data_IF_306601789202
#
_entry.id   IF_306601789202
#
_cell.length_a   1.000
_cell.length_b   1.000
_cell.length_c   1.000
_cell.angle_alpha   90.00
_cell.angle_beta   90.00
_cell.angle_gamma   90.00
#
_symmetry.space_group_name_H-M   'P 1'
#
loop_
_entity.id
_entity.type
_entity.pdbx_description
1 polymer ?
#
# COMPACT_ATOMS: atom_id res chain seq x y z
N UNK A 1 -19.53 -19.33 -32.53
CA UNK A 1 -19.01 -18.69 -31.76
C UNK A 1 -19.28 -16.68 -31.83
N UNK A 2 -20.07 -16.67 -32.87
CA UNK A 2 -20.38 -15.11 -33.50
C UNK A 2 -21.81 -14.58 -32.55
N UNK A 3 -22.64 -15.83 -32.09
CA UNK A 3 -23.81 -15.68 -31.44
C UNK A 3 -23.41 -15.10 -30.07
N UNK A 4 -22.30 -15.88 -29.33
CA UNK A 4 -21.88 -15.60 -27.74
C UNK A 4 -21.29 -14.58 -27.61
N UNK A 5 -20.79 -13.59 -28.47
CA UNK A 5 -19.95 -12.23 -29.02
C UNK A 5 -21.03 -11.73 -28.89
N UNK A 6 -22.02 -11.76 -29.56
CA UNK A 6 -23.07 -10.82 -30.07
C UNK A 6 -24.33 -10.85 -28.80
N UNK A 7 -24.43 -11.58 -28.04
CA UNK A 7 -25.03 -11.23 -26.72
C UNK A 7 -24.41 -10.79 -25.45
N UNK A 8 -23.22 -11.46 -25.49
CA UNK A 8 -22.20 -10.86 -24.55
C UNK A 8 -21.88 -8.86 -24.96
N UNK A 9 -22.00 -8.68 -26.33
CA UNK A 9 -21.69 -6.86 -26.80
C UNK A 9 -23.32 -6.88 -25.95
N UNK A 10 -24.69 -7.50 -26.45
CA UNK A 10 -25.67 -6.45 -25.82
C UNK A 10 -25.86 -6.42 -24.33
N UNK A 11 -25.49 -7.77 -23.65
CA UNK A 11 -25.57 -7.62 -22.22
C UNK A 11 -24.21 -6.52 -21.55
N UNK A 12 -23.12 -6.04 -22.24
CA UNK A 12 -22.39 -4.98 -21.94
C UNK A 12 -23.01 -3.80 -22.22
N UNK A 13 -23.52 -3.93 -23.68
CA UNK A 13 -24.46 -2.21 -23.70
C UNK A 13 -25.51 -2.05 -22.63
N UNK A 14 -26.38 -3.04 -22.50
CA UNK A 14 -27.48 -2.80 -21.85
C UNK A 14 -27.54 -2.22 -20.36
N UNK A 15 -25.80 -3.21 -19.48
CA UNK A 15 -25.71 -2.54 -18.65
C UNK A 15 -25.18 -1.29 -18.40
N UNK A 16 -24.18 -1.12 -19.87
CA UNK A 16 -23.77 0.49 -19.65
C UNK A 16 -24.80 1.63 -19.35
N UNK A 17 -26.12 1.27 -20.29
CA UNK A 17 -27.29 2.20 -20.02
C UNK A 17 -28.12 2.33 -18.83
N UNK A 18 -27.83 0.95 -18.43
CA UNK A 18 -28.77 0.83 -17.00
C UNK A 18 -27.53 1.58 -15.99
N UNK A 19 -26.24 1.67 -16.00
CA UNK A 19 -25.33 2.37 -15.38
C UNK A 19 -25.04 3.67 -15.14
N UNK A 20 -25.46 4.31 -16.13
CA UNK A 20 -25.71 5.51 -16.87
C UNK A 20 -27.25 6.07 -16.03
N UNK A 21 -27.86 5.15 -16.10
CA UNK A 21 -29.46 5.85 -15.78
C UNK A 21 -29.22 5.95 -14.11
N UNK A 22 -27.79 5.47 -13.49
CA UNK A 22 -27.33 5.79 -12.25
C UNK A 22 -27.09 6.65 -11.91
N UNK A 23 -26.72 7.45 -12.88
CA UNK A 23 -25.54 8.50 -12.73
C UNK A 23 -26.58 9.73 -12.74
N UNK A 24 -26.23 11.25 -11.48
CA UNK A 24 -26.96 12.28 -11.42
C UNK A 24 -26.50 13.47 -11.89
N UNK A 25 -26.82 15.06 -12.49
CA UNK A 25 -26.62 15.50 -13.20
C UNK A 25 -25.96 15.79 -11.64
N UNK A 26 -24.71 17.18 -11.98
CA UNK A 26 -24.05 17.41 -11.21
C UNK A 26 -23.10 18.68 -11.52
N UNK A 27 -23.09 19.88 -10.99
CA UNK A 27 -22.57 21.14 -11.64
C UNK A 27 -20.83 21.18 -10.99
N UNK A 28 -20.66 19.90 -10.05
CA UNK A 28 -19.32 19.55 -9.91
C UNK A 28 -19.03 18.19 -8.97
N UNK A 29 -17.94 18.15 -8.90
CA UNK A 29 -17.49 16.01 -8.58
C UNK A 29 -16.18 15.94 -8.21
N UNK A 30 -16.41 15.52 -6.66
CA UNK A 30 -15.17 15.55 -5.71
C UNK A 30 -14.42 14.85 -6.20
N UNK A 31 -14.07 13.64 -7.18
CA UNK A 31 -12.96 13.22 -7.60
C UNK A 31 -13.40 12.52 -9.36
N UNK A 32 -12.66 13.25 -10.19
CA UNK A 32 -12.08 12.26 -11.51
C UNK A 32 -11.25 11.36 -11.52
N UNK A 33 -12.23 10.19 -12.25
CA UNK A 33 -10.88 8.80 -12.22
C UNK A 33 -10.61 8.55 -13.74
N UNK A 34 -8.93 9.40 -13.78
CA UNK A 34 -8.67 8.84 -15.35
C UNK A 34 -7.74 8.33 -14.91
N UNK A 35 -7.90 7.03 -15.96
CA UNK A 35 -7.39 5.52 -16.34
C UNK A 35 -7.58 4.63 -17.31
N UNK A 36 -6.71 4.13 -17.74
CA UNK A 36 -6.42 3.41 -18.74
C UNK A 36 -8.00 2.19 -19.07
N UNK A 37 -8.43 2.32 -20.15
CA UNK A 37 -10.23 1.58 -20.50
C UNK A 37 -9.18 0.04 -20.63
N UNK A 38 -8.05 -0.48 -20.98
CA UNK A 38 -7.07 -1.48 -21.03
C UNK A 38 -7.05 -2.24 -19.80
N UNK A 39 -6.30 -1.58 -18.86
CA UNK A 39 -6.25 -2.12 -17.45
C UNK A 39 -7.83 -2.90 -16.84
N UNK A 40 -6.77 -3.81 -16.38
CA UNK A 40 -7.80 -5.49 -15.73
C UNK A 40 -8.82 -4.23 -14.24
N UNK A 41 -10.33 -4.86 -14.45
CA UNK A 41 -11.05 -4.85 -13.96
C UNK A 41 -10.99 -4.54 -12.08
N UNK A 42 -9.94 -5.41 -12.03
CA UNK A 42 -9.94 -5.91 -10.31
C UNK A 42 -8.54 -4.69 -9.99
N UNK A 43 -7.59 -4.70 -10.60
CA UNK A 43 -6.64 -3.76 -10.17
C UNK A 43 -7.18 -1.78 -10.00
N UNK A 44 -8.40 -1.76 -10.52
CA UNK A 44 -9.01 -0.78 -10.42
C UNK A 44 -9.98 -0.86 -9.41
N UNK A 45 -10.76 -2.07 -9.23
CA UNK A 45 -11.62 -2.10 -7.94
C UNK A 45 -10.73 -1.95 -6.32
N UNK A 46 -9.56 -2.72 -6.30
CA UNK A 46 -9.12 -2.52 -4.82
C UNK A 46 -8.29 -1.48 -5.32
N UNK A 47 -7.52 -0.65 -5.73
CA UNK A 47 -7.09 0.75 -5.79
C UNK A 47 -8.08 1.39 -5.64
N UNK A 48 -9.39 1.51 -5.85
CA UNK A 48 -10.49 2.46 -5.08
C UNK A 48 -11.28 2.17 -3.84
N UNK A 49 -10.67 0.55 -3.62
CA UNK A 49 -11.18 0.38 -2.07
C UNK A 49 -9.79 0.65 -1.33
N UNK A 50 -8.82 0.67 -1.64
CA UNK A 50 -7.32 1.67 -1.39
C UNK A 50 -7.33 3.51 -0.89
N UNK A 51 -8.19 3.88 -2.01
CA UNK A 51 -8.36 4.94 -1.27
C UNK A 51 -9.42 5.64 -0.38
N UNK A 52 -10.25 5.09 -0.62
CA UNK A 52 -11.55 5.28 -0.10
C UNK A 52 -11.78 4.18 1.56
N UNK A 53 -11.25 3.04 1.43
CA UNK A 53 -11.68 2.55 2.52
C UNK A 53 -10.22 2.18 3.77
N UNK A 54 -8.73 2.52 3.36
CA UNK A 54 -7.81 2.13 3.89
C UNK A 54 -7.62 2.58 5.18
N UNK A 55 -7.95 3.58 5.43
CA UNK A 55 -7.93 3.98 6.90
C UNK A 55 -9.23 3.69 7.69
N UNK A 56 -10.04 3.61 7.59
CA UNK A 56 -11.25 3.15 7.69
C UNK A 56 -11.13 1.79 8.46
N UNK A 57 -10.96 1.08 7.63
CA UNK A 57 -10.58 -0.36 7.24
C UNK A 57 -9.34 -0.81 8.60
N UNK A 58 -8.54 0.04 9.05
CA UNK A 58 -7.18 0.24 10.09
C UNK A 58 -8.26 0.56 10.94
N UNK A 59 -8.65 1.60 10.71
CA UNK A 59 -9.46 2.16 12.44
C UNK A 59 -10.50 0.92 12.77
N UNK A 60 -11.55 0.29 11.90
CA UNK A 60 -11.79 -0.70 12.33
C UNK A 60 -11.36 -2.32 13.14
N UNK A 61 -10.32 -2.23 12.65
CA UNK A 61 -9.58 -3.32 12.59
C UNK A 61 -9.07 -3.29 13.50
N UNK A 62 -8.07 -2.65 14.79
CA UNK A 62 -7.72 -1.68 15.71
C UNK A 62 -8.76 -1.86 16.95
N UNK A 63 -10.47 -1.08 16.71
CA UNK A 63 -11.20 -0.93 17.01
C UNK A 63 -11.75 -2.71 17.74
N UNK A 64 -11.72 -3.31 16.70
CA UNK A 64 -11.86 -5.10 17.19
C UNK A 64 -11.39 -5.62 18.03
N UNK A 65 -10.03 -5.34 17.34
CA UNK A 65 -8.80 -5.67 18.96
C UNK A 65 -8.50 -5.13 20.04
N UNK A 66 -9.09 -3.82 19.88
CA UNK A 66 -8.65 -3.25 21.00
C UNK A 66 -10.44 -3.72 22.21
N UNK A 67 -11.46 -4.01 21.49
CA UNK A 67 -12.61 -4.46 22.23
C UNK A 67 -12.74 -5.72 22.80
N UNK A 68 -11.59 -6.93 21.73
CA UNK A 68 -11.68 -8.38 22.13
C UNK A 68 -10.62 -8.18 23.19
N UNK A 69 -9.57 -7.64 23.14
CA UNK A 69 -8.30 -7.58 24.05
C UNK A 69 -8.97 -6.96 25.74
N UNK A 70 -10.23 -5.95 25.69
CA UNK A 70 -10.54 -5.65 27.13
C UNK A 70 -11.45 -6.54 27.64
N UNK A 71 -12.17 -7.63 26.42
CA UNK A 71 -13.41 -7.92 26.66
C UNK A 71 -13.03 -9.56 27.39
N UNK A 72 -11.95 -10.23 26.64
CA UNK A 72 -10.62 -11.33 27.42
C UNK A 72 -9.95 -10.71 28.47
N UNK A 73 -8.96 -9.62 28.58
CA UNK A 73 -8.99 -9.58 29.74
C UNK A 73 -9.62 -9.06 30.72
N UNK A 74 -11.11 -8.48 30.80
CA UNK A 74 -12.15 -8.29 32.27
C UNK A 74 -12.82 -9.78 32.17
N UNK A 75 -12.84 -10.72 31.37
CA UNK A 75 -13.46 -12.03 31.72
C UNK A 75 -12.15 -12.79 32.18
N UNK A 76 -11.01 -13.10 31.80
CA UNK A 76 -10.20 -13.90 32.50
C UNK A 76 -9.01 -13.42 33.31
N UNK A 77 -8.88 -12.31 33.46
CA UNK A 77 -7.62 -11.23 33.84
C UNK A 77 -6.34 -11.31 33.25
N UNK A 78 -5.29 -10.73 33.30
CA UNK A 78 -4.18 -10.26 32.23
C UNK A 78 -3.21 -11.82 32.47
N UNK A 79 -3.65 -12.60 33.61
CA UNK A 79 -2.41 -13.85 33.58
C UNK A 79 -3.68 -14.76 33.24
N UNK A 80 -4.81 -14.71 33.08
CA UNK A 80 -5.30 -15.79 32.87
C UNK A 80 -6.19 -16.45 31.39
N UNK A 81 -5.19 -15.62 30.58
CA UNK A 81 -4.96 -15.83 29.47
C UNK A 81 -4.08 -16.82 28.37
N UNK A 82 -2.94 -17.64 29.26
CA UNK A 82 -1.89 -18.17 29.40
C UNK A 82 -2.16 -19.56 28.65
N UNK A 83 -1.81 -19.79 27.55
CA UNK A 83 -2.08 -21.10 26.89
C UNK A 83 -3.76 -21.05 26.38
N UNK A 84 -4.48 -19.85 26.25
CA UNK A 84 -6.00 -20.38 25.98
C UNK A 84 -6.03 -19.71 24.25
N UNK A 85 -6.01 -21.28 23.61
CA UNK A 85 -6.25 -21.89 22.03
C UNK A 85 -7.25 -20.08 21.98
N UNK A 86 -8.13 -19.61 21.72
CA UNK A 86 -8.95 -18.15 21.68
C UNK A 86 -8.42 -16.85 21.39
N UNK A 87 -7.20 -16.90 21.69
CA UNK A 87 -6.46 -15.80 21.85
C UNK A 87 -5.89 -15.16 20.65
N UNK A 88 -4.76 -16.16 20.08
CA UNK A 88 -5.37 -16.01 18.19
C UNK A 88 -6.28 -15.49 18.06
N UNK A 89 -7.23 -16.44 17.55
CA UNK A 89 -8.31 -16.38 16.49
C UNK A 89 -9.41 -14.87 17.16
N UNK A 90 -9.11 -14.36 18.17
CA UNK A 90 -9.78 -13.74 18.63
C UNK A 90 -8.76 -12.30 18.45
N UNK A 91 -7.53 -12.26 18.88
CA UNK A 91 -6.63 -11.20 18.69
C UNK A 91 -6.32 -10.96 17.33
N UNK A 92 -6.16 -11.56 16.57
CA UNK A 92 -5.60 -11.60 15.24
C UNK A 92 -6.07 -12.09 14.13
N UNK A 93 -6.88 -12.87 14.08
CA UNK A 93 -7.67 -13.51 12.95
C UNK A 93 -9.11 -12.17 12.68
N UNK A 94 -9.96 -12.11 14.11
CA UNK A 94 -10.91 -11.39 13.71
C UNK A 94 -10.36 -9.97 13.38
N UNK A 95 -9.57 -9.43 13.80
CA UNK A 95 -9.48 -8.13 13.54
C UNK A 95 -9.15 -7.84 12.25
N UNK A 96 -8.05 -8.85 11.76
CA UNK A 96 -7.49 -8.98 10.51
C UNK A 96 -8.99 -9.27 9.02
N UNK A 97 -10.01 -10.16 9.73
CA UNK A 97 -10.85 -10.25 8.94
C UNK A 97 -12.19 -9.37 8.61
N UNK A 98 -12.40 -8.43 10.21
CA UNK A 98 -12.73 -6.98 10.17
C UNK A 98 -12.06 -5.67 8.96
N UNK A 99 -10.63 -6.05 9.14
CA UNK A 99 -9.83 -5.22 8.10
C UNK A 99 -10.43 -5.17 6.50
N UNK A 100 -10.22 -6.75 6.06
CA UNK A 100 -10.60 -7.26 4.63
C UNK A 100 -12.23 -7.18 4.45
N UNK A 101 -13.17 -6.92 5.28
CA UNK A 101 -14.37 -6.97 5.36
C UNK A 101 -14.81 -5.03 4.99
N UNK A 102 -13.81 -4.38 5.96
CA UNK A 102 -14.27 -2.73 5.61
C UNK A 102 -13.67 -2.54 4.65
N UNK A 103 -12.54 -3.25 4.23
CA UNK A 103 -11.68 -2.55 3.17
C UNK A 103 -12.29 -2.91 1.61
N UNK A 104 -13.18 -4.24 1.48
CA UNK A 104 -14.14 -4.23 0.53
C UNK A 104 -15.20 -3.35 0.29
N UNK A 105 -16.14 -3.74 1.41
CA UNK A 105 -17.20 -3.20 1.42
C UNK A 105 -17.52 -1.73 2.31
N UNK A 106 -15.95 -1.32 2.61
CA UNK A 106 -16.59 0.51 3.56
C UNK A 106 -17.51 1.45 3.23
N UNK A 107 -17.15 1.59 1.98
CA UNK A 107 -18.13 2.40 1.58
C UNK A 107 -19.51 2.23 1.18
N UNK A 108 -20.04 1.26 1.23
CA UNK A 108 -21.46 0.32 1.66
C UNK A 108 -21.95 0.28 3.18
N UNK A 109 -21.02 -0.10 3.97
CA UNK A 109 -21.03 -0.57 5.67
C UNK A 109 -21.45 1.42 5.93
N UNK A 110 -20.68 2.11 5.57
CA UNK A 110 -21.14 3.79 6.18
C UNK A 110 -22.18 4.47 5.42
N UNK A 111 -23.36 3.36 4.64
CA UNK A 111 -23.97 4.13 4.12
C UNK A 111 -24.64 5.49 3.21
N UNK A 112 -23.76 5.67 2.78
CA UNK A 112 -23.22 6.80 1.92
C UNK A 112 -23.38 7.94 2.78
N UNK A 113 -22.66 7.90 4.16
CA UNK A 113 -22.32 8.81 4.76
C UNK A 113 -21.16 9.91 4.63
N UNK A 114 -20.01 9.44 3.66
CA UNK A 114 -18.91 10.20 3.76
C UNK A 114 -18.84 9.45 1.69
N UNK A 115 -20.03 9.83 1.20
CA UNK A 115 -19.98 9.22 -0.49
C UNK A 115 -19.16 10.57 -0.68
N UNK A 116 -18.43 10.63 -1.89
CA UNK A 116 -17.71 11.46 -2.45
C UNK A 116 -18.58 11.12 -3.77
N UNK A 117 -18.60 12.06 -4.53
CA UNK A 117 -19.03 11.99 -6.36
C UNK A 117 -17.94 11.50 -6.98
N UNK A 118 -18.09 10.57 -8.07
CA UNK A 118 -17.41 9.81 -8.77
C UNK A 118 -17.37 10.54 -10.09
N UNK A 119 -16.54 10.70 -10.83
CA UNK A 119 -16.95 10.89 -11.98
C UNK A 119 -15.92 9.74 -13.28
N UNK A 120 -16.39 8.94 -13.47
CA UNK A 120 -16.14 7.68 -14.05
C UNK A 120 -16.42 7.28 -15.63
N UNK A 121 -16.01 7.69 -16.60
CA UNK A 121 -16.51 7.43 -18.24
C UNK A 121 -17.08 7.11 -18.66
N UNK A 122 -17.06 5.60 -17.82
CA UNK A 122 -18.02 4.38 -18.50
C UNK A 122 -18.94 4.62 -17.66
N UNK A 123 -19.23 5.34 -16.42
CA UNK A 123 -20.58 5.26 -16.08
C UNK A 123 -21.56 6.80 -16.65
N UNK A 124 -20.54 7.60 -16.50
CA UNK A 124 -21.14 9.11 -16.80
C UNK A 124 -21.17 9.32 -17.91
N UNK A 125 -20.11 8.62 -18.94
CA UNK A 125 -20.84 8.85 -20.96
C UNK A 125 -21.84 7.81 -21.39
N UNK A 126 -22.63 8.48 -21.80
CA UNK A 126 -23.45 7.63 -22.92
C UNK A 126 -23.08 6.35 -23.63
N UNK A 127 -23.47 5.30 -23.36
CA UNK A 127 -22.69 4.27 -24.14
C UNK A 127 -23.49 3.84 -25.20
N UNK A 128 -25.03 4.37 -25.17
CA UNK A 128 -25.60 3.27 -26.43
C UNK A 128 -25.81 4.29 -27.46
N UNK A 129 -26.63 5.36 -27.16
CA UNK A 129 -27.09 6.89 -27.87
C UNK A 129 -25.44 7.59 -28.35
N UNK A 130 -24.73 7.10 -29.96
CA UNK A 130 -23.85 7.47 -30.21
C UNK A 130 -23.56 9.25 -30.21
N UNK A 131 -24.84 9.69 -30.95
CA UNK A 131 -24.52 11.24 -30.59
C UNK A 131 -24.39 11.64 -29.40
N UNK A 132 -25.19 11.44 -28.27
CA UNK A 132 -25.20 11.87 -27.00
C UNK A 132 -23.35 11.82 -26.47
N UNK A 133 -22.95 10.42 -26.83
CA UNK A 133 -21.38 9.67 -26.60
C UNK A 133 -20.73 10.79 -27.06
N UNK A 134 -20.73 11.27 -28.42
CA UNK A 134 -19.83 12.32 -29.20
C UNK A 134 -20.01 13.54 -28.66
N UNK A 135 -20.75 13.87 -28.46
CA UNK A 135 -20.86 15.43 -27.75
C UNK A 135 -20.39 15.15 -25.98
N UNK A 136 -20.68 14.29 -25.63
CA UNK A 136 -20.01 14.09 -23.99
C UNK A 136 -18.49 13.71 -24.02
N UNK A 137 -18.30 13.19 -24.89
CA UNK A 137 -16.49 13.16 -25.48
C UNK A 137 -15.84 14.43 -25.60
N UNK A 138 -16.30 15.19 -26.43
CA UNK A 138 -16.26 16.24 -27.08
C UNK A 138 -15.95 17.21 -25.28
N UNK A 139 -16.97 17.49 -25.27
CA UNK A 139 -16.91 17.76 -23.60
C UNK A 139 -16.26 17.58 -22.46
N UNK A 140 -15.73 16.37 -22.42
CA UNK A 140 -14.12 16.09 -21.80
C UNK A 140 -13.68 16.88 -20.63
N UNK A 141 -13.13 17.43 -21.72
CA UNK A 141 -12.11 18.33 -20.86
C UNK A 141 -12.79 19.70 -19.82
N UNK A 142 -14.02 19.82 -20.05
CA UNK A 142 -15.10 20.46 -19.17
C UNK A 142 -15.44 19.68 -18.57
N UNK A 143 -15.84 18.66 -17.89
CA UNK A 143 -15.69 17.56 -16.92
C UNK A 143 -14.81 17.54 -15.47
N UNK A 144 -13.82 17.24 -16.57
CA UNK A 144 -12.54 17.46 -15.86
C UNK A 144 -12.03 18.49 -15.01
N UNK A 145 -12.01 19.62 -15.84
CA UNK A 145 -11.94 21.20 -15.10
C UNK A 145 -13.19 21.06 -13.90
N UNK A 146 -14.32 20.70 -14.04
CA UNK A 146 -15.40 20.60 -12.63
C UNK A 146 -15.05 20.27 -11.85
N UNK A 147 -14.23 18.94 -11.70
CA UNK A 147 -13.30 17.76 -10.47
C UNK A 147 -12.52 18.54 -9.55
N UNK A 148 -12.55 18.60 -8.18
CA UNK A 148 -12.17 18.88 -7.08
C UNK A 148 -10.91 18.51 -7.09
N UNK A 149 -10.60 17.00 -7.27
CA UNK A 149 -9.71 16.37 -7.50
C UNK A 149 -9.71 15.20 -8.46
N UNK A 150 -8.38 14.78 -9.20
CA UNK A 150 -7.62 13.63 -9.92
C UNK A 150 -7.11 12.86 -9.36
N UNK A 151 -8.05 11.42 -9.31
CA UNK A 151 -7.46 10.03 -9.09
C UNK A 151 -6.85 9.23 -10.23
N UNK A 152 -5.52 9.23 -10.31
CA UNK A 152 -4.39 8.61 -11.43
C UNK A 152 -4.94 7.26 -11.02
N UNK A 153 -5.35 5.99 -11.65
CA UNK A 153 -5.29 5.00 -11.38
C UNK A 153 -4.49 4.21 -12.57
N UNK A 154 -3.22 4.72 -12.11
CA UNK A 154 -1.95 4.21 -13.28
C UNK A 154 -1.85 2.45 -13.38
N UNK A 155 -1.90 2.27 -14.88
CA UNK A 155 -1.09 1.04 -15.32
C UNK A 155 0.42 1.11 -16.16
N UNK A 156 0.89 0.34 -16.65
CA UNK A 156 1.45 0.51 -17.77
C UNK A 156 1.30 1.60 -19.35
N UNK A 157 0.18 1.29 -19.26
CA UNK A 157 -0.30 2.02 -20.34
C UNK A 157 -0.46 3.44 -20.25
N UNK A 158 -0.92 3.64 -19.04
CA UNK A 158 -1.60 5.02 -18.73
C UNK A 158 -0.88 6.24 -19.39
N UNK A 159 0.72 6.58 -19.48
CA UNK A 159 0.99 7.58 -20.32
C UNK A 159 1.29 7.56 -21.52
N UNK A 160 1.16 6.61 -21.79
CA UNK A 160 0.98 5.92 -23.73
C UNK A 160 0.07 6.56 -24.04
N UNK A 161 -1.19 7.00 -23.58
CA UNK A 161 -2.72 7.10 -23.86
C UNK A 161 -2.65 8.58 -23.90
N UNK A 162 -2.98 9.17 -25.14
CA UNK A 162 -3.24 10.81 -25.58
C UNK A 162 -3.80 11.06 -24.83
N UNK A 163 -4.98 10.62 -24.39
CA UNK A 163 -6.54 10.51 -23.71
C UNK A 163 -6.35 11.11 -22.40
N UNK A 164 -5.72 10.11 -21.66
CA UNK A 164 -5.41 9.98 -20.15
C UNK A 164 -4.29 11.35 -19.97
N UNK A 165 -3.44 11.63 -21.15
CA UNK A 165 -2.45 13.17 -20.96
C UNK A 165 -3.38 14.32 -21.16
N UNK A 166 -4.42 13.97 -22.08
CA UNK A 166 -5.44 15.53 -22.43
C UNK A 166 -6.00 15.98 -20.83
N UNK A 167 -6.31 14.41 -20.47
CA UNK A 167 -7.48 14.84 -19.10
C UNK A 167 -6.17 15.62 -18.35
N UNK A 168 -5.03 15.06 -17.92
CA UNK A 168 -3.91 15.05 -16.89
C UNK A 168 -3.49 16.93 -17.32
N UNK A 169 -3.46 16.71 -18.43
CA UNK A 169 -3.47 18.56 -18.91
C UNK A 169 -4.13 19.51 -18.64
N UNK A 170 -5.67 19.06 -18.66
CA UNK A 170 -6.40 19.75 -18.41
C UNK A 170 -6.64 19.89 -17.17
N UNK A 171 -6.19 19.34 -16.04
CA UNK A 171 -6.84 19.02 -14.41
C UNK A 171 -5.35 19.89 -14.07
N UNK A 172 -4.25 20.05 -14.23
CA UNK A 172 -3.28 20.31 -13.86
C UNK A 172 -3.31 21.75 -14.45
N UNK A 173 -3.47 22.27 -15.07
CA UNK A 173 -4.20 23.95 -15.57
C UNK A 173 -4.85 24.03 -14.97
N UNK A 174 -6.16 23.69 -14.39
CA UNK A 174 -6.91 24.31 -13.64
C UNK A 174 -7.28 23.93 -12.33
N UNK A 175 -7.26 22.74 -11.85
CA UNK A 175 -7.17 21.83 -10.76
C UNK A 175 -5.72 22.44 -9.43
N UNK A 176 -4.80 21.96 -10.75
CA UNK A 176 -3.20 22.47 -9.61
C UNK A 176 -2.89 21.21 -9.40
N UNK A 177 -1.75 21.22 -9.43
CA UNK A 177 -1.07 19.28 -9.60
C UNK A 177 -0.89 19.30 -8.14
N UNK A 178 -1.15 19.94 -7.06
CA UNK A 178 -1.67 19.32 -5.35
C UNK A 178 -2.77 18.70 -4.86
N UNK A 179 -3.73 18.67 -6.12
CA UNK A 179 -4.89 17.97 -6.03
C UNK A 179 -5.06 16.26 -7.01
N UNK A 180 -4.07 16.16 -7.47
CA UNK A 180 -3.68 14.93 -8.23
C UNK A 180 -3.46 13.93 -7.16
N UNK A 181 -3.77 12.75 -7.16
CA UNK A 181 -3.25 11.63 -6.54
C UNK A 181 -3.42 10.84 -6.98
N UNK A 182 -1.82 10.23 -7.66
CA UNK A 182 -1.42 8.76 -8.52
C UNK A 182 -1.49 7.54 -7.74
N UNK A 183 -2.56 6.61 -8.13
CA UNK A 183 -2.30 4.97 -7.54
C UNK A 183 -2.15 4.04 -8.26
N UNK A 184 -0.63 3.71 -8.19
CA UNK A 184 -0.56 2.46 -8.82
C UNK A 184 -1.55 1.17 -9.45
N UNK A 185 -2.01 0.82 -10.02
CA UNK A 185 -2.73 -0.36 -9.66
C UNK A 185 -2.03 -1.75 -9.33
N UNK A 186 -0.88 -1.79 -8.73
CA UNK A 186 -0.10 -2.76 -8.30
C UNK A 186 -0.49 -2.72 -6.80
N UNK A 187 -0.30 -1.41 -6.09
CA UNK A 187 0.62 -1.28 -5.26
C UNK A 187 -1.13 -1.72 -4.22
N UNK A 188 -2.39 -2.17 -4.31
CA UNK A 188 -3.08 -2.47 -3.52
C UNK A 188 -3.30 -3.96 -3.78
N UNK A 189 -3.16 -4.80 -4.59
CA UNK A 189 -2.94 -6.10 -4.63
C UNK A 189 -1.50 -6.69 -3.96
N UNK A 190 -0.07 -5.65 -4.07
CA UNK A 190 0.97 -6.08 -3.10
C UNK A 190 0.42 -5.67 -1.65
N UNK A 191 0.11 -4.77 -1.12
CA UNK A 191 -0.42 -4.59 0.25
C UNK A 191 -1.29 -5.70 0.47
N UNK A 192 -2.17 -6.06 -0.56
CA UNK A 192 -3.44 -7.06 0.60
C UNK A 192 -2.51 -8.95 0.88
N UNK A 193 -1.79 -8.45 -0.65
CA UNK A 193 -0.84 -9.80 -0.70
C UNK A 193 0.29 -10.30 0.93
N UNK A 194 1.03 -8.87 0.86
CA UNK A 194 1.50 -9.00 2.47
C UNK A 194 0.75 -8.97 3.60
N UNK A 195 -0.18 -8.28 3.44
CA UNK A 195 -1.37 -9.14 4.77
C UNK A 195 -1.21 -10.16 4.90
N UNK A 196 -1.58 -10.68 3.57
CA UNK A 196 -2.00 -12.64 4.02
C UNK A 196 -0.74 -13.20 4.24
N UNK A 197 0.06 -12.98 3.72
CA UNK A 197 1.60 -13.81 3.60
C UNK A 197 1.69 -13.87 5.15
N UNK A 198 1.66 -12.23 5.75
CA UNK A 198 2.29 -11.81 7.11
C UNK A 198 0.88 -12.50 8.22
N UNK A 199 -0.16 -12.93 7.54
CA UNK A 199 -1.53 -13.61 8.52
C UNK A 199 -1.22 -15.34 8.87
N UNK A 200 -0.26 -15.98 7.32
CA UNK A 200 0.12 -17.22 7.30
C UNK A 200 1.48 -17.22 8.26
N UNK A 201 2.08 -16.28 8.27
CA UNK A 201 3.28 -16.62 9.02
C UNK A 201 2.91 -16.38 10.83
N UNK A 202 2.12 -15.64 10.44
CA UNK A 202 1.63 -15.80 12.67
C UNK A 202 1.24 -17.13 12.29
N UNK A 203 0.45 -17.54 11.54
CA UNK A 203 -0.48 -18.75 11.95
C UNK A 203 0.55 -19.96 12.03
N UNK A 204 1.40 -19.95 11.18
CA UNK A 204 2.23 -20.93 11.11
C UNK A 204 2.90 -20.72 12.51
N UNK A 205 3.60 -19.38 12.62
CA UNK A 205 4.56 -19.49 14.27
C UNK A 205 3.13 -20.00 15.40
N UNK A 206 2.13 -19.42 15.46
CA UNK A 206 0.98 -20.16 16.38
C UNK A 206 0.81 -21.11 16.31
N UNK A 207 0.97 -22.13 15.57
CA UNK A 207 0.57 -23.67 15.09
C UNK A 207 2.40 -24.54 15.76
N UNK A 208 3.30 -23.44 15.48
CA UNK A 208 4.54 -24.12 16.05
C UNK A 208 4.84 -23.96 17.15
N UNK A 209 4.42 -22.96 18.02
CA UNK A 209 4.53 -22.73 19.53
C UNK A 209 3.23 -23.89 20.27
N UNK A 210 2.41 -23.99 19.51
CA UNK A 210 1.09 -24.90 20.14
C UNK A 210 1.37 -26.42 19.81
N UNK A 211 2.36 -26.85 18.83
CA UNK A 211 3.31 -28.00 18.39
C UNK A 211 4.38 -28.02 19.55
N UNK A 212 4.98 -27.06 19.65
CA UNK A 212 6.12 -27.57 21.01
C UNK A 212 6.04 -25.84 21.99
N UNK A 213 5.38 -26.15 22.68
CA UNK A 213 5.19 -25.43 23.93
C UNK A 213 6.41 -24.78 24.61
N UNK A 214 6.50 -23.74 25.11
CA UNK A 214 8.00 -23.10 25.62
C UNK A 214 9.45 -23.08 24.64
N UNK A 215 9.20 -23.56 23.57
CA UNK A 215 10.13 -24.39 22.61
C UNK A 215 11.56 -23.02 22.93
N UNK A 216 11.30 -22.16 22.73
CA UNK A 216 11.80 -20.86 22.89
C UNK A 216 13.05 -20.69 24.13
N UNK A 217 12.17 -21.30 25.49
CA UNK A 217 12.89 -20.78 26.95
C UNK A 217 13.70 -22.00 27.05
N UNK A 218 13.22 -23.37 26.70
CA UNK A 218 13.61 -24.79 26.65
C UNK A 218 15.17 -25.00 25.98
N UNK A 219 15.09 -24.23 25.08
CA UNK A 219 16.34 -24.37 24.19
C UNK A 219 17.78 -23.03 24.36
N UNK A 220 17.20 -22.51 25.06
CA UNK A 220 17.83 -21.48 25.53
C UNK A 220 19.18 -21.78 26.60
N UNK A 221 18.77 -22.65 27.83
CA UNK A 221 19.73 -23.81 28.32
C UNK A 221 20.89 -24.28 27.27
N UNK A 222 20.31 -25.44 26.74
CA UNK A 222 21.31 -26.08 25.95
C UNK A 222 22.51 -25.22 25.02
N UNK A 223 21.53 -24.30 24.38
CA UNK A 223 22.84 -23.40 23.55
C UNK A 223 23.28 -22.55 24.03
N UNK A 224 23.14 -22.02 25.45
CA UNK A 224 24.34 -21.02 26.38
C UNK A 224 25.26 -22.20 26.58
N UNK A 225 25.34 -23.42 26.66
CA UNK A 225 25.81 -24.28 27.11
C UNK A 225 26.90 -24.58 26.02
N UNK A 226 26.40 -25.32 25.25
CA UNK A 226 27.06 -25.62 23.58
C UNK A 226 27.78 -24.33 23.31
N UNK A 227 27.31 -23.28 23.39
CA UNK A 227 28.24 -21.12 22.99
C UNK A 227 29.12 -21.18 23.68
N UNK A 228 29.17 -21.60 25.19
CA UNK A 228 30.07 -21.63 26.43
C UNK A 228 30.98 -22.20 26.08
N UNK A 229 31.10 -23.73 25.71
CA UNK A 229 32.26 -24.37 25.10
C UNK A 229 33.45 -23.64 23.97
N UNK A 230 32.55 -22.88 23.46
CA UNK A 230 33.30 -22.16 22.06
C UNK A 230 33.61 -21.03 22.18
N UNK A 231 32.95 -20.35 22.69
CA UNK A 231 33.39 -18.98 22.62
C UNK A 231 33.30 -18.10 24.36
N UNK A 232 33.54 -18.67 25.03
CA UNK A 232 33.73 -18.64 26.50
C UNK A 232 32.47 -18.52 27.11
N UNK A 233 32.51 -18.19 28.47
CA UNK A 233 31.75 -18.28 29.52
C UNK A 233 30.82 -16.70 29.72
N UNK A 234 31.22 -15.78 28.52
CA UNK A 234 30.51 -14.45 29.18
C UNK A 234 29.55 -14.39 29.34
N UNK A 235 28.27 -14.26 29.96
CA UNK A 235 26.86 -14.88 30.23
C UNK A 235 26.31 -13.44 29.55
N UNK A 236 26.40 -12.53 29.52
CA UNK A 236 25.66 -11.45 28.66
C UNK A 236 25.34 -11.98 27.20
N UNK A 237 27.07 -12.14 26.83
CA UNK A 237 27.05 -12.73 25.26
C UNK A 237 26.46 -13.91 25.12
N UNK A 238 26.58 -15.34 26.37
CA UNK A 238 25.63 -16.51 25.87
C UNK A 238 24.12 -16.09 25.81
N UNK A 239 23.75 -15.21 26.56
CA UNK A 239 22.27 -14.62 26.12
C UNK A 239 22.19 -14.37 24.86
N UNK A 240 22.95 -13.26 24.83
CA UNK A 240 22.87 -12.75 23.31
C UNK A 240 22.94 -13.78 22.20
N UNK A 241 23.81 -14.67 22.15
CA UNK A 241 23.70 -15.90 21.30
C UNK A 241 22.30 -16.50 20.86
N UNK A 242 22.02 -17.28 22.25
CA UNK A 242 21.09 -17.89 22.45
C UNK A 242 19.81 -17.53 22.18
N UNK A 243 19.37 -15.94 22.89
CA UNK A 243 18.48 -15.51 22.14
C UNK A 243 18.47 -15.57 20.43
N UNK A 244 19.47 -15.06 19.88
CA UNK A 244 19.55 -14.54 18.67
C UNK A 244 19.41 -16.06 17.79
N UNK A 245 19.74 -17.15 18.07
CA UNK A 245 19.65 -18.72 17.66
C UNK A 245 17.92 -19.16 17.93
N UNK A 246 17.34 -18.76 18.80
CA UNK A 246 15.92 -19.04 19.19
C UNK A 246 15.31 -18.17 18.16
N UNK A 247 15.53 -16.49 18.21
CA UNK A 247 14.60 -15.81 17.45
C UNK A 247 15.28 -16.25 15.19
N UNK A 248 16.30 -17.01 15.58
CA UNK A 248 16.70 -17.42 13.96
C UNK A 248 15.41 -18.11 13.73
N UNK A 249 15.28 -19.16 14.68
CA UNK A 249 14.55 -20.53 14.51
C UNK A 249 13.31 -20.06 14.48
N UNK A 250 12.43 -18.87 14.73
CA UNK A 250 11.70 -18.25 15.08
C UNK A 250 11.42 -17.89 13.77
N UNK A 251 12.26 -17.38 12.65
CA UNK A 251 12.39 -16.50 11.75
C UNK A 251 11.64 -17.98 10.45
N UNK A 252 12.00 -18.90 10.59
CA UNK A 252 11.85 -20.39 9.91
C UNK A 252 10.51 -20.21 9.46
N UNK A 253 9.38 -19.47 9.67
CA UNK A 253 8.03 -19.46 10.02
C UNK A 253 7.95 -18.77 8.55
N UNK A 254 8.80 -17.59 8.30
CA UNK A 254 8.99 -16.95 7.15
C UNK A 254 9.27 -17.59 5.61
N UNK A 255 10.24 -18.72 5.75
CA UNK A 255 10.89 -19.11 5.14
C UNK A 255 9.97 -19.54 4.16
N UNK A 256 8.52 -20.09 4.27
CA UNK A 256 7.46 -20.96 3.80
C UNK A 256 6.83 -19.58 2.92
N UNK A 257 6.88 -18.52 3.63
CA UNK A 257 6.28 -17.23 2.67
C UNK A 257 7.54 -16.16 2.17
N UNK A 258 9.08 -16.85 2.17
CA UNK A 258 9.85 -15.53 1.17
C UNK A 258 9.76 -16.14 -0.61
N UNK A 259 8.88 -17.14 -1.14
CA UNK A 259 8.68 -16.80 -2.24
C UNK A 259 7.76 -16.31 -3.05
N UNK A 260 6.47 -16.75 -2.00
CA UNK A 260 5.75 -14.98 -2.81
C UNK A 260 5.74 -13.58 -2.35
N UNK A 261 6.64 -13.82 -1.11
CA UNK A 261 7.03 -12.36 -0.97
C UNK A 261 8.04 -12.10 -2.16
N UNK A 262 8.75 -12.46 -2.67
CA UNK A 262 10.25 -12.74 -3.53
C UNK A 262 9.12 -12.04 -4.79
N UNK A 263 8.41 -12.80 -5.02
CA UNK A 263 7.38 -12.79 -6.33
C UNK A 263 7.08 -11.26 -6.05
N UNK A 264 6.32 -10.58 -4.93
CA UNK A 264 5.49 -9.51 -4.90
C UNK A 264 6.06 -8.45 -4.61
N UNK A 265 7.33 -8.01 -4.41
CA UNK A 265 8.07 -7.81 -3.93
C UNK A 265 9.32 -6.96 -5.12
N UNK A 266 9.49 -7.94 -5.80
CA UNK A 266 10.04 -7.91 -7.55
C UNK A 266 8.78 -6.74 -8.27
N UNK A 267 7.54 -7.61 -8.48
CA UNK A 267 6.98 -6.69 -8.77
C UNK A 267 6.48 -5.25 -8.75
N UNK A 268 6.47 -4.94 -7.75
CA UNK A 268 6.61 -3.76 -6.83
C UNK A 268 8.04 -2.97 -7.53
N UNK A 269 9.21 -3.59 -7.45
CA UNK A 269 10.58 -2.67 -8.08
C UNK A 269 10.37 -2.56 -9.26
N UNK A 270 9.69 -3.76 -10.03
CA UNK A 270 9.97 -3.50 -11.23
C UNK A 270 8.76 -2.60 -12.25
N UNK A 271 7.50 -2.41 -11.48
CA UNK A 271 6.52 -1.74 -11.96
C UNK A 271 6.72 -0.45 -11.44
N UNK A 272 7.30 0.01 -10.63
CA UNK A 272 7.66 1.40 -9.78
C UNK A 272 8.60 1.83 -10.36
N UNK A 273 9.73 1.00 -11.15
CA UNK A 273 10.72 1.53 -11.96
C UNK A 273 10.17 2.16 -12.90
N UNK A 274 9.20 1.37 -13.89
CA UNK A 274 8.82 1.83 -15.31
C UNK A 274 7.76 2.45 -14.88
N UNK A 275 6.71 3.08 -13.57
CA UNK A 275 6.55 3.90 -13.89
C UNK A 275 7.22 5.74 -13.61
N UNK A 276 8.67 5.56 -12.72
CA UNK A 276 9.54 5.91 -12.97
C UNK A 276 10.05 6.60 -13.88
N UNK A 277 10.49 5.67 -14.48
CA UNK A 277 11.31 5.57 -16.24
C UNK A 277 10.12 6.24 -17.12
N UNK A 278 8.76 6.40 -17.48
CA UNK A 278 7.97 6.31 -18.28
C UNK A 278 7.47 8.21 -18.06
N UNK A 279 7.64 8.51 -16.51
CA UNK A 279 7.98 9.98 -16.50
C UNK A 279 8.37 10.73 -16.90
N UNK A 280 9.76 10.34 -16.77
CA UNK A 280 11.31 10.69 -16.76
C UNK A 280 11.40 10.73 -18.35
N UNK A 281 10.89 10.27 -19.10
CA UNK A 281 11.27 9.77 -20.82
C UNK A 281 9.77 10.49 -21.47
N UNK A 282 9.00 11.21 -20.42
CA UNK A 282 7.57 11.33 -21.06
C UNK A 282 7.41 12.10 -21.99
N UNK A 283 7.05 11.84 -23.17
CA UNK A 283 6.74 12.91 -24.50
C UNK A 283 5.23 12.94 -25.03
N UNK A 284 4.44 13.80 -24.59
CA UNK A 284 3.17 13.75 -25.29
C UNK A 284 2.86 13.08 -26.71
N UNK A 285 3.48 13.49 -28.07
CA UNK A 285 3.68 13.54 -29.08
C UNK A 285 3.48 12.04 -29.00
N UNK A 286 4.59 11.32 -28.34
CA UNK A 286 4.63 9.91 -28.62
C UNK A 286 3.79 9.11 -27.96
N UNK A 287 2.64 9.34 -27.27
CA UNK A 287 1.45 9.16 -27.17
C UNK A 287 0.69 8.29 -28.16
N UNK A 288 0.23 6.77 -27.63
CA UNK A 288 -0.92 6.85 -29.03
C UNK A 288 -2.37 7.43 -28.66
N UNK A 289 -2.90 7.25 -29.92
CA UNK A 289 -4.06 8.01 -30.03
C UNK A 289 -4.61 6.88 -30.49
N UNK A 290 -6.22 6.32 -30.15
CA UNK A 290 -7.05 5.14 -30.22
C UNK A 290 -7.31 5.44 -31.52
N UNK A 291 -8.18 6.53 -31.70
CA UNK A 291 -8.45 7.57 -33.08
C UNK A 291 -7.28 8.45 -33.73
N UNK A 292 -6.68 8.44 -34.78
CA UNK A 292 -5.58 8.88 -35.49
C UNK A 292 -5.93 10.74 -35.61
N UNK A 293 -7.27 10.35 -36.11
CA UNK A 293 -8.03 11.62 -36.79
C UNK A 293 -8.66 12.73 -35.50
N UNK A 294 -8.24 12.11 -34.07
CA UNK A 294 -8.74 12.89 -32.81
C UNK A 294 -7.15 13.54 -32.34
N UNK A 295 -6.15 13.30 -32.70
CA UNK A 295 -4.87 13.41 -32.61
C UNK A 295 -4.36 14.97 -32.51
N UNK A 296 -4.67 15.73 -33.63
CA UNK A 296 -4.78 16.69 -34.06
C UNK A 296 -5.24 18.13 -32.91
N UNK A 297 -6.94 17.42 -33.23
CA UNK A 297 -7.61 18.17 -31.83
C UNK A 297 -7.47 18.42 -30.66
N UNK A 298 -6.87 16.78 -30.56
CA UNK A 298 -6.15 17.26 -28.97
C UNK A 298 -5.13 17.51 -28.56
N UNK A 299 -4.00 17.55 -29.52
CA UNK A 299 -2.75 18.25 -29.66
C UNK A 299 -2.97 19.69 -29.52
N UNK A 300 -3.55 19.98 -30.49
CA UNK A 300 -4.02 22.34 -30.06
C UNK A 300 -5.06 22.19 -28.98
N UNK A 301 -5.95 21.01 -28.33
CA UNK A 301 -6.04 21.56 -26.87
C UNK A 301 -5.21 21.92 -25.71
N UNK A 302 -4.16 20.65 -25.94
CA UNK A 302 -3.03 20.48 -24.58
C UNK A 302 -2.00 22.28 -25.17
N UNK A 303 -1.84 22.70 -26.62
CA UNK A 303 -1.39 23.52 -26.87
C UNK A 303 -2.23 24.67 -26.20
N UNK A 304 -3.25 25.17 -26.21
CA UNK A 304 -4.24 25.71 -26.23
C UNK A 304 -3.96 26.34 -24.18
N UNK A 305 -4.18 25.20 -23.98
CA UNK A 305 -3.52 24.69 -22.42
C UNK A 305 -2.49 25.27 -21.80
N UNK A 306 -1.26 25.75 -22.88
CA UNK A 306 -0.01 25.76 -21.87
C UNK A 306 0.47 26.83 -22.65
N UNK A 307 0.05 27.41 -24.09
CA UNK A 307 0.51 28.63 -24.68
C UNK A 307 0.02 29.86 -23.67
N UNK A 308 -0.78 30.08 -23.29
CA UNK A 308 -1.10 31.00 -22.18
C UNK A 308 -0.15 31.17 -21.36
N UNK A 309 0.53 31.97 -20.80
CA UNK A 309 1.55 31.99 -19.56
C UNK A 309 0.57 32.50 -18.55
N UNK A 310 -0.25 32.56 -18.43
CA UNK A 310 -1.14 32.65 -17.19
C UNK A 310 -1.80 31.43 -16.17
N UNK A 311 -0.40 31.27 -14.98
CA UNK A 311 -1.31 30.84 -14.09
C UNK A 311 -2.23 31.67 -13.33
N UNK A 312 -3.27 30.64 -12.88
CA UNK A 312 -4.19 30.91 -12.16
C UNK A 312 -3.97 30.68 -11.06
N UNK A 313 -3.64 31.96 -9.74
CA UNK A 313 -3.61 31.52 -8.52
C UNK A 313 -5.01 31.78 -8.29
N UNK A 314 -5.18 30.89 -7.30
CA UNK A 314 -6.41 30.77 -6.24
C UNK A 314 -6.55 32.77 -5.57
N UNK A 315 -7.69 33.21 -5.69
CA UNK A 315 -7.56 33.87 -4.97
C UNK A 315 -8.40 33.92 -3.55
N UNK A 316 -7.43 33.70 -2.73
CA UNK A 316 -8.13 33.79 -1.15
C UNK A 316 -8.51 34.75 -0.62
N UNK A 317 -9.64 34.91 -0.34
CA UNK A 317 -10.48 35.96 0.38
C UNK A 317 -9.83 37.01 1.38
N UNK A 318 -9.14 38.38 0.80
CA UNK A 318 -8.41 39.15 1.50
C UNK A 318 -8.29 40.59 1.13
N UNK A 319 -9.30 41.26 1.69
CA UNK A 319 -8.50 42.78 0.81
C UNK A 319 -7.62 43.36 1.45
N UNK A 320 -6.84 43.74 1.49
CA UNK A 320 -5.68 45.06 1.20
C UNK A 320 -4.83 45.07 0.23
N UNK A 321 -4.88 46.88 -0.22
CA UNK A 321 -3.61 47.57 -0.79
C UNK A 321 -2.26 47.35 -1.03
N UNK A 322 -1.94 47.33 -2.16
CA UNK A 322 -0.42 47.30 -2.53
C UNK A 322 0.00 46.75 -3.88
N UNK A 323 0.63 47.02 -4.84
CA UNK A 323 0.85 46.52 -5.72
C UNK A 323 2.36 45.53 -5.73
N UNK A 324 1.53 44.30 -6.11
CA UNK A 324 2.21 43.14 -6.00
C UNK A 324 3.14 43.28 -7.48
N UNK A 325 4.28 43.80 -7.82
CA UNK A 325 4.82 43.39 -8.72
C UNK A 325 4.92 42.26 -9.35
N UNK A 326 4.28 42.26 -10.48
CA UNK A 326 4.05 41.03 -11.34
C UNK A 326 5.74 40.81 -12.23
N UNK A 327 6.27 39.71 -11.17
CA UNK A 327 7.22 38.77 -12.13
C UNK A 327 6.52 38.47 -13.29
N UNK A 328 7.05 38.96 -13.89
CA UNK A 328 6.77 38.83 -15.59
C UNK A 328 8.28 37.95 -15.65
N UNK A 329 7.77 36.93 -15.93
CA UNK A 329 9.05 36.24 -16.55
C UNK A 329 8.67 35.98 -18.32
N UNK A 330 9.76 35.74 -18.75
CA UNK A 330 9.91 36.34 -20.01
C UNK A 330 9.38 35.27 -20.88
N UNK A 331 8.54 35.93 -22.03
CA UNK A 331 8.75 34.53 -22.97
C UNK A 331 9.80 34.01 -23.49
N UNK A 332 9.57 32.67 -22.79
CA UNK A 332 10.79 31.77 -23.39
C UNK A 332 9.97 30.98 -24.80
N UNK A 333 10.17 31.11 -25.57
CA UNK A 333 9.58 30.75 -27.19
C UNK A 333 9.78 29.15 -27.16
N UNK A 334 9.68 28.74 -25.64
CA UNK A 334 9.17 27.13 -25.58
C UNK A 334 7.78 26.83 -26.20
N UNK A 335 8.19 26.00 -26.65
CA UNK A 335 6.68 24.96 -27.68
C UNK A 335 5.72 24.74 -26.52
N UNK A 336 4.25 24.79 -26.63
CA UNK A 336 3.31 25.00 -25.19
C UNK A 336 3.44 23.37 -25.04
N UNK A 337 3.49 22.19 -26.13
CA UNK A 337 3.76 20.47 -25.88
C UNK A 337 4.98 20.10 -25.00
N UNK A 338 5.90 21.32 -25.54
CA UNK A 338 7.30 20.59 -24.46
C UNK A 338 7.11 20.99 -22.91
N UNK A 339 6.33 22.06 -22.36
CA UNK A 339 5.91 22.75 -21.33
C UNK A 339 5.23 21.63 -20.85
N UNK A 340 4.02 21.36 -21.32
CA UNK A 340 3.28 20.18 -20.41
C UNK A 340 4.49 18.87 -20.23
N UNK A 341 5.37 18.15 -21.02
CA UNK A 341 6.51 17.41 -20.69
C UNK A 341 7.12 17.73 -20.09
N UNK A 342 7.71 18.78 -19.78
CA UNK A 342 8.74 19.13 -18.52
C UNK A 342 7.57 19.54 -17.17
N UNK A 343 6.40 19.45 -17.04
CA UNK A 343 5.90 19.39 -16.09
C UNK A 343 4.80 18.30 -15.74
N UNK A 344 4.88 17.02 -16.54
CA UNK A 344 5.06 15.53 -16.30
C UNK A 344 6.37 15.37 -15.61
N UNK A 345 7.23 15.57 -16.50
CA UNK A 345 8.96 15.39 -16.01
C UNK A 345 9.31 15.62 -14.76
N UNK A 346 9.04 17.03 -14.25
CA UNK A 346 9.35 17.67 -12.67
C UNK A 346 8.76 17.66 -12.19
N UNK A 347 7.83 18.21 -12.04
CA UNK A 347 6.99 18.68 -10.75
C UNK A 347 6.10 17.56 -10.64
N UNK A 348 5.63 16.59 -11.67
CA UNK A 348 4.55 16.06 -11.14
C UNK A 348 4.82 14.01 -10.87
N UNK A 349 6.42 14.10 -11.21
CA UNK A 349 6.81 12.91 -10.70
C UNK A 349 7.46 13.73 -9.01
N UNK A 350 7.68 14.69 -9.30
CA UNK A 350 8.10 14.72 -7.47
C UNK A 350 7.14 14.74 -6.68
N UNK A 351 5.52 15.13 -7.11
CA UNK A 351 5.06 14.91 -6.33
C UNK A 351 4.39 13.16 -6.24
N UNK A 352 4.30 12.61 -7.22
CA UNK A 352 4.16 10.82 -7.30
C UNK A 352 5.30 10.49 -6.64
N UNK A 353 6.32 10.81 -6.47
CA UNK A 353 7.66 10.17 -5.96
C UNK A 353 7.21 10.60 -4.54
N UNK A 354 6.51 11.77 -3.46
CA UNK A 354 6.51 12.36 -2.63
C UNK A 354 5.32 11.00 -1.98
N UNK A 355 4.19 10.71 -2.62
CA UNK A 355 2.44 10.23 -2.28
C UNK A 355 3.43 8.38 -2.37
N UNK A 356 4.08 7.71 -3.23
CA UNK A 356 4.36 6.53 -2.87
C UNK A 356 5.77 6.50 -2.93
N UNK A 357 6.78 7.15 -2.68
CA UNK A 357 8.31 6.49 -1.96
C UNK A 357 8.67 6.39 -3.98
N UNK A 358 10.02 6.56 -3.32
CA UNK A 358 10.58 5.87 -4.26
C UNK A 358 11.04 4.73 -4.37
N UNK A 359 11.64 3.83 -5.50
CA UNK A 359 11.71 2.10 -5.76
C UNK A 359 11.83 1.35 -4.75
N UNK A 360 12.85 1.94 -3.81
CA UNK A 360 13.54 1.23 -2.74
C UNK A 360 12.58 1.79 -1.55
N UNK A 361 11.71 2.68 -1.36
CA UNK A 361 10.96 2.92 -0.35
C UNK A 361 9.48 2.63 -0.47
N UNK A 362 9.07 2.63 0.93
CA UNK A 362 7.58 2.67 1.35
C UNK A 362 7.02 3.05 1.91
N UNK A 363 5.76 4.09 2.14
CA UNK A 363 5.83 4.93 2.97
C UNK A 363 5.43 4.25 4.31
N UNK A 364 5.50 4.98 5.83
CA UNK A 364 5.40 4.32 7.21
C UNK A 364 4.24 3.49 7.32
N UNK A 365 3.20 4.64 6.82
CA UNK A 365 2.02 3.78 7.44
C UNK A 365 1.04 2.55 6.57
N UNK A 366 2.31 2.49 5.13
CA UNK A 366 1.71 1.50 4.37
C UNK A 366 2.70 0.17 4.80
N UNK A 367 3.57 0.49 5.22
CA UNK A 367 4.44 -0.37 6.06
C UNK A 367 4.14 -1.15 7.07
N UNK A 368 3.56 -0.48 7.97
CA UNK A 368 2.87 -0.69 9.35
C UNK A 368 2.07 -1.76 8.68
N UNK A 369 1.30 -0.96 8.09
CA UNK A 369 -0.11 -1.65 7.59
C UNK A 369 -0.17 -3.15 6.95
N UNK A 370 0.89 -3.27 6.27
CA UNK A 370 1.61 -4.63 5.23
C UNK A 370 1.77 -5.53 6.84
N UNK A 371 2.48 -5.15 7.97
CA UNK A 371 2.69 -5.99 8.79
C UNK A 371 1.35 -5.88 10.00
N UNK A 372 0.28 -5.24 9.77
CA UNK A 372 -0.80 -5.65 11.19
C UNK A 372 -0.82 -6.76 11.37
N UNK A 373 -1.27 -8.29 11.05
CA UNK A 373 -1.64 -10.12 11.50
C UNK A 373 -0.33 -9.32 12.69
N UNK A 374 0.60 -9.41 12.34
CA UNK A 374 1.89 -9.31 13.36
C UNK A 374 2.09 -8.34 14.56
N UNK A 375 1.91 -7.12 14.31
CA UNK A 375 1.34 -6.07 15.43
C UNK A 375 0.11 -6.70 16.21
N UNK A 376 -0.99 -7.38 15.46
CA UNK A 376 -1.87 -8.15 16.31
C UNK A 376 -1.59 -8.90 17.11
N UNK A 377 -0.84 -9.89 16.60
CA UNK A 377 -0.20 -11.11 17.12
C UNK A 377 0.87 -10.84 18.47
N UNK A 378 1.33 -10.03 18.34
CA UNK A 378 2.28 -8.93 19.46
C UNK A 378 1.49 -9.48 20.64
N UNK A 379 -0.12 -9.41 20.82
CA UNK A 379 -0.88 -9.02 22.12
C UNK A 379 -1.00 -10.40 22.28
N UNK A 380 -1.38 -11.68 21.67
CA UNK A 380 -1.40 -13.04 21.63
C UNK A 380 0.27 -13.62 22.51
N UNK A 381 1.12 -12.85 21.73
CA UNK A 381 2.50 -13.42 23.02
C UNK A 381 2.63 -12.79 24.12
N UNK A 382 2.01 -11.82 24.12
CA UNK A 382 2.41 -11.50 25.56
C UNK A 382 1.21 -11.49 26.54
N UNK A 383 -0.18 -11.85 25.75
CA UNK A 383 -1.91 -12.48 27.03
C UNK A 383 -1.56 -13.98 26.97
N UNK A 384 -0.86 -14.19 26.09
CA UNK A 384 -0.93 -16.54 26.07
C UNK A 384 0.26 -17.03 26.76
N UNK A 385 0.97 -15.41 26.57
CA UNK A 385 2.48 -16.46 27.73
C UNK A 385 3.25 -17.39 27.19
N UNK A 386 3.48 -17.37 25.91
CA UNK A 386 4.14 -18.70 24.83
C UNK A 386 3.60 -19.14 24.70
N UNK A 387 2.35 -19.36 25.14
CA UNK A 387 0.71 -20.49 24.40
C UNK A 387 1.19 -21.43 25.74
N UNK A 388 2.28 -21.23 27.04
CA UNK A 388 1.98 -21.85 28.22
C UNK A 388 1.13 -21.13 29.32
N UNK A 389 1.13 -21.49 30.73
CA UNK A 389 0.60 -21.00 31.98
C UNK A 389 1.89 -20.15 32.43
N UNK A 390 1.12 -18.50 32.25
CA UNK A 390 1.98 -17.47 32.63
C UNK A 390 3.12 -17.76 33.71
N UNK A 391 3.00 -18.15 34.55
CA UNK A 391 3.76 -18.59 36.15
C UNK A 391 4.76 -19.33 35.53
N UNK A 392 4.37 -20.55 34.66
CA UNK A 392 5.43 -21.21 34.04
C UNK A 392 6.26 -20.76 33.37
N UNK A 393 6.20 -19.84 32.33
CA UNK A 393 6.69 -19.25 31.32
C UNK A 393 7.86 -17.96 31.79
N UNK A 394 6.66 -17.45 32.78
CA UNK A 394 7.63 -16.29 33.65
C UNK A 394 8.98 -16.78 34.40
N UNK A 395 8.67 -18.05 35.22
CA UNK A 395 9.82 -18.76 35.75
C UNK A 395 10.61 -19.17 34.90
N UNK A 396 10.45 -20.23 33.61
CA UNK A 396 11.52 -20.20 32.36
C UNK A 396 12.17 -19.44 32.02
N UNK A 397 11.97 -18.06 31.83
CA UNK A 397 12.47 -16.98 31.21
C UNK A 397 13.28 -16.20 32.49
N UNK A 398 12.85 -16.73 33.78
CA UNK A 398 14.14 -16.33 35.09
C UNK A 398 13.61 -15.11 35.40
N UNK A 399 12.06 -14.36 35.07
CA UNK A 399 12.04 -13.82 35.72
C UNK A 399 11.14 -14.21 37.20
N UNK A 400 10.92 -13.08 38.03
CA UNK A 400 10.63 -12.84 39.34
C UNK A 400 9.25 -12.57 39.69
N UNK A 401 8.70 -12.19 38.81
CA UNK A 401 7.04 -12.62 38.59
C UNK A 401 7.09 -12.61 36.95
N UNK A 402 5.01 -12.81 37.21
CA UNK A 402 4.47 -12.57 36.01
C UNK A 402 4.52 -11.80 35.10
N UNK A 403 3.82 -10.23 36.47
CA UNK A 403 4.25 -8.80 35.93
C UNK A 403 5.28 -8.79 34.89
N UNK A 404 6.29 -8.68 35.71
CA UNK A 404 8.14 -8.19 34.66
C UNK A 404 7.77 -8.79 33.78
N UNK A 405 7.78 -10.10 33.49
CA UNK A 405 7.35 -10.58 32.55
C UNK A 405 6.93 -10.32 31.63
N UNK A 406 5.50 -10.07 31.75
CA UNK A 406 4.44 -9.18 30.69
C UNK A 406 4.63 -7.95 30.09
N UNK A 407 5.24 -7.27 31.50
CA UNK A 407 6.06 -5.54 30.68
C UNK A 407 7.42 -5.85 29.88
N UNK A 408 8.31 -6.80 29.78
CA UNK A 408 8.90 -7.23 29.21
C UNK A 408 8.57 -7.65 27.92
N UNK A 409 7.77 -8.09 27.72
CA UNK A 409 7.16 -8.69 26.08
C UNK A 409 6.90 -7.43 25.57
N UNK A 410 6.03 -6.68 26.59
CA UNK A 410 4.97 -5.47 25.93
C UNK A 410 5.80 -4.20 25.27
N UNK A 411 7.34 -4.33 26.46
CA UNK A 411 8.34 -2.97 25.94
C UNK A 411 9.29 -3.47 24.40
N UNK A 412 9.48 -4.91 24.49
CA UNK A 412 10.28 -5.64 23.48
C UNK A 412 9.30 -5.57 22.10
N UNK A 413 8.12 -5.99 22.22
CA UNK A 413 7.30 -5.60 21.00
C UNK A 413 6.70 -4.20 20.48
N UNK A 414 6.63 -3.76 21.68
CA UNK A 414 6.80 -1.95 21.10
C UNK A 414 8.03 -2.02 20.01
N UNK A 415 8.86 -2.03 20.65
CA UNK A 415 10.43 -1.49 19.88
C UNK A 415 10.34 -2.10 18.59
N UNK A 416 9.62 -3.50 18.48
CA UNK A 416 9.91 -4.37 17.14
C UNK A 416 8.67 -3.26 15.68
N UNK A 417 7.53 -3.33 16.70
CA UNK A 417 6.62 -2.67 16.15
C UNK A 417 6.74 -1.01 15.26
N UNK A 418 7.54 -0.19 16.29
CA UNK A 418 7.87 0.91 15.56
C UNK A 418 9.29 1.07 15.06
N UNK A 419 9.87 0.45 15.04
CA UNK A 419 11.64 0.19 14.99
C UNK A 419 11.96 -0.66 13.69
N UNK A 420 11.40 -2.07 14.05
CA UNK A 420 11.67 -3.04 12.87
C UNK A 420 10.88 -3.04 11.72
N UNK A 421 9.38 -2.98 11.95
CA UNK A 421 8.59 -3.25 10.66
C UNK A 421 8.57 -2.32 10.11
N UNK A 422 8.28 -1.14 10.21
CA UNK A 422 8.71 -0.33 9.04
C UNK A 422 10.35 -0.03 8.28
N UNK A 423 11.40 -0.78 8.28
CA UNK A 423 12.41 -0.90 8.28
C UNK A 423 12.34 -2.36 6.85
N UNK A 424 11.22 -2.91 7.49
CA UNK A 424 11.56 -4.55 7.04
C UNK A 424 11.54 -4.45 5.69
N UNK A 425 10.02 -3.73 4.95
CA UNK A 425 10.13 -3.85 3.07
C UNK A 425 10.76 -2.87 2.99
N UNK A 426 11.88 -1.87 3.09
CA UNK A 426 13.10 -1.03 2.67
C UNK A 426 13.76 -2.29 2.53
N UNK A 427 14.33 -2.67 3.62
CA UNK A 427 15.74 -3.55 3.41
C UNK A 427 15.29 -5.12 2.59
N UNK A 428 14.03 -5.60 2.48
CA UNK A 428 13.93 -6.55 1.53
C UNK A 428 13.91 -6.55 0.04
N UNK A 429 13.45 -5.12 0.05
CA UNK A 429 13.80 -4.77 -1.35
C UNK A 429 14.88 -4.30 -1.69
N UNK A 430 15.92 -3.62 -1.10
CA UNK A 430 17.33 -3.27 -1.21
C UNK A 430 17.89 -4.64 -1.87
N UNK A 431 17.56 -5.91 -0.92
CA UNK A 431 18.37 -7.41 -1.04
C UNK A 431 17.43 -7.60 -2.44
N UNK A 432 16.62 -7.88 -2.36
CA UNK A 432 16.03 -8.20 -3.72
C UNK A 432 16.49 -7.02 -4.91
N UNK A 433 16.35 -6.18 -4.94
CA UNK A 433 16.76 -5.20 -6.01
C UNK A 433 18.64 -5.82 -6.11
N UNK A 434 19.44 -5.81 -5.03
CA UNK A 434 20.76 -6.68 -5.54
C UNK A 434 20.87 -7.76 -6.28
N UNK A 435 19.99 -8.76 -5.78
CA UNK A 435 19.86 -9.91 -6.14
C UNK A 435 19.67 -10.19 -7.75
N UNK A 436 18.82 -9.31 -7.82
CA UNK A 436 18.13 -9.05 -8.97
C UNK A 436 18.83 -8.30 -10.41
N UNK A 437 19.79 -7.46 -9.61
CA UNK A 437 20.91 -7.00 -10.28
C UNK A 437 22.31 -7.86 -10.43
N UNK A 438 22.30 -8.80 -9.71
CA UNK A 438 23.80 -9.92 -9.71
C UNK A 438 23.65 -11.29 -10.59
N UNK A 439 22.20 -11.13 -10.57
CA UNK A 439 22.05 -13.16 -11.35
C UNK A 439 20.42 -13.02 -11.88
N UNK A 440 20.50 -14.29 -12.63
CA UNK A 440 19.32 -14.40 -13.92
C UNK A 440 18.97 -15.91 -13.14
N UNK A 441 17.60 -16.07 -13.46
CA UNK A 441 17.18 -17.34 -13.70
C UNK A 441 17.04 -18.21 -12.27
N UNK A 442 17.22 -19.53 -11.90
CA UNK A 442 17.10 -20.04 -11.22
C UNK A 442 18.33 -19.82 -9.74
N UNK A 443 19.20 -19.32 -10.47
CA UNK A 443 20.76 -18.23 -9.25
C UNK A 443 19.71 -17.38 -8.58
N UNK A 444 18.89 -16.25 -8.86
CA UNK A 444 17.85 -15.52 -8.78
C UNK A 444 16.80 -16.35 -7.46
N UNK A 445 16.24 -17.00 -7.44
CA UNK A 445 15.77 -17.44 -6.92
C UNK A 445 15.78 -18.31 -5.74
N UNK A 446 17.25 -19.02 -5.87
CA UNK A 446 18.16 -19.20 -4.97
C UNK A 446 18.83 -18.88 -3.93
N UNK A 447 19.37 -17.21 -4.27
CA UNK A 447 19.87 -16.07 -3.47
C UNK A 447 18.66 -15.18 -2.67
N UNK A 448 17.66 -15.20 -3.65
CA UNK A 448 16.08 -14.79 -2.94
C UNK A 448 15.66 -15.57 -2.07
N UNK A 449 15.82 -16.42 -1.99
CA UNK A 449 15.24 -17.89 -0.96
C UNK A 449 16.30 -17.61 0.51
N UNK A 450 17.56 -17.55 0.30
CA UNK A 450 18.43 -17.06 1.39
C UNK A 450 18.27 -15.29 1.95
N UNK A 451 17.94 -14.41 1.07
CA UNK A 451 18.09 -13.27 1.23
C UNK A 451 16.84 -13.01 2.15
N UNK A 452 15.75 -13.12 1.80
CA UNK A 452 14.04 -13.04 2.34
C UNK A 452 14.62 -12.99 3.75
N UNK A 453 14.26 -14.35 4.04
CA UNK A 453 14.70 -15.23 5.56
C UNK A 453 15.69 -13.98 6.71
N UNK A 454 16.37 -13.76 5.84
CA UNK A 454 17.99 -13.31 6.66
C UNK A 454 17.16 -11.66 6.39
N UNK A 455 16.68 -11.40 5.72
CA UNK A 455 16.19 -9.71 5.95
C UNK A 455 15.27 -9.83 7.15
N UNK A 456 13.54 -10.80 7.30
CA UNK A 456 13.09 -10.85 8.24
C UNK A 456 13.95 -11.14 9.91
N UNK A 457 15.06 -11.45 9.68
CA UNK A 457 16.10 -12.26 10.93
C UNK A 457 16.72 -10.76 11.10
N UNK A 458 17.40 -10.61 10.55
CA UNK A 458 18.06 -9.03 10.11
C UNK A 458 17.37 -8.08 11.30
N UNK A 459 16.46 -7.66 11.23
CA UNK A 459 15.87 -6.96 11.93
C UNK A 459 15.10 -7.13 13.17
N UNK A 460 14.62 -8.29 13.35
CA UNK A 460 14.58 -8.94 14.76
C UNK A 460 15.46 -8.72 15.63
N UNK A 461 17.03 -8.48 15.34
CA UNK A 461 17.54 -9.01 16.09
C UNK A 461 18.23 -6.94 16.81
N UNK A 462 17.89 -6.31 15.86
CA UNK A 462 17.88 -4.59 16.42
C UNK A 462 17.60 -3.97 17.85
N UNK A 463 17.20 -5.54 18.34
CA UNK A 463 16.76 -5.19 20.07
C UNK A 463 17.66 -5.01 20.72
N UNK A 464 18.99 -4.73 20.46
CA UNK A 464 19.68 -4.77 21.87
C UNK A 464 20.58 -3.76 21.80
N UNK A 465 20.43 -2.19 22.21
CA UNK A 465 21.51 -1.66 22.58
C UNK A 465 21.26 -0.55 23.61
N UNK A 466 20.74 -1.19 25.03
CA UNK A 466 21.17 -0.22 25.83
C UNK A 466 22.53 0.08 25.93
N UNK A 467 22.87 1.04 25.67
CA UNK A 467 24.39 1.91 26.27
C UNK A 467 24.24 1.46 27.94
N UNK A 468 24.71 0.91 28.22
CA UNK A 468 25.65 0.62 29.68
C UNK A 468 26.42 2.10 29.79
#
# INVERSE_FOLDING_TARGET
MFVFHLTYLAQVQSAGAAFYSTSTIADHVDVFISHSWSAGRWGKFFSLCLFFNLELAIKCSFAMWSLLAIALVGMFGVAGLGGNACVFPCLVCLPVVTFFVVFIFGQDLTGARWSMSLWVDKLCIHQTDLDLKAQQIAALPVFVAHASRMLILWDETYFERLWCNLELATFVHRGGIQNVDLLPLWLAPWLLCSILLDLLSASLFELMEHVLPNWSMRWIPPIMEATGSMLGKNPAMLNFVAVFIVWMFSGVTYLMVSVPSFFSFRMKLRNHQLLLNQMSSFDVRAAKCTLLADRSAIEEHVVALFDSGTVPLKEGSGVDDGEVRLQRFSLDDRDPLSCFNEHVKGPLRALVESQIGSELHVPFQIALTACLPMIFYSSVNVLACDNGPCETSAVLSGYSSVTQYMVTQVVGWTLTIFLSFPVTSPILLRMIGFVVSCSDGPLELFMALLCCPLAYIWITNLRMHPRS
#
